data_IF_429943105448
#
_entry.id   IF_429943105448
#
_cell.length_a   1.000
_cell.length_b   1.000
_cell.length_c   1.000
_cell.angle_alpha   90.00
_cell.angle_beta   90.00
_cell.angle_gamma   90.00
#
_symmetry.space_group_name_H-M   'P 1'
#
loop_
_entity.id
_entity.type
_entity.pdbx_description
1 polymer ?
#
# COMPACT_ATOMS: atom_id res chain seq x y z
N UNK A 1 -12.37 23.60 18.43
CA UNK A 1 -12.18 21.79 18.14
C UNK A 1 -10.84 22.26 18.87
N UNK A 2 -10.81 20.65 19.88
CA UNK A 2 -9.90 20.49 20.66
C UNK A 2 -8.61 20.42 20.33
N UNK A 3 -7.16 21.37 20.08
CA UNK A 3 -5.53 20.58 20.20
C UNK A 3 -5.80 19.57 20.65
N UNK A 4 -5.96 18.88 21.76
CA UNK A 4 -6.06 17.72 22.41
C UNK A 4 -6.26 16.85 21.80
N UNK A 5 -7.36 17.08 20.76
CA UNK A 5 -7.53 15.52 19.96
C UNK A 5 -6.81 15.50 18.82
N UNK A 6 -5.80 16.30 17.92
CA UNK A 6 -5.32 16.77 17.31
C UNK A 6 -3.48 16.21 17.44
N UNK A 7 -2.99 16.39 18.51
CA UNK A 7 -1.95 16.25 19.09
C UNK A 7 -1.13 14.29 19.03
N UNK A 8 -2.29 13.65 19.17
CA UNK A 8 -1.72 11.71 18.83
C UNK A 8 -1.56 11.73 17.39
N UNK A 9 -2.47 12.16 16.15
CA UNK A 9 -2.65 12.20 14.91
C UNK A 9 -1.44 12.63 14.60
N UNK A 10 -0.65 13.72 14.90
CA UNK A 10 0.58 14.71 14.38
C UNK A 10 1.45 13.69 14.71
N UNK A 11 1.90 13.57 16.12
CA UNK A 11 2.62 12.54 15.61
C UNK A 11 3.24 10.80 15.03
N UNK A 12 2.03 10.06 15.47
CA UNK A 12 1.94 9.50 14.30
C UNK A 12 2.14 9.61 12.62
N UNK A 13 1.43 11.03 12.50
CA UNK A 13 2.18 11.12 10.76
C UNK A 13 3.49 11.80 10.85
N UNK A 14 4.02 12.59 11.60
CA UNK A 14 4.93 12.63 12.37
C UNK A 14 6.45 11.27 12.05
N UNK A 15 6.10 10.32 12.34
CA UNK A 15 6.54 9.33 12.40
C UNK A 15 6.38 8.21 11.05
N UNK A 16 5.46 8.73 10.67
CA UNK A 16 5.30 8.08 9.41
C UNK A 16 6.12 8.60 8.15
N UNK A 17 6.21 9.97 8.13
CA UNK A 17 7.05 10.69 7.38
C UNK A 17 8.77 10.42 8.02
N UNK A 18 8.76 10.27 9.02
CA UNK A 18 10.26 10.09 9.49
C UNK A 18 11.04 8.38 8.75
N UNK A 19 10.04 7.52 9.04
CA UNK A 19 10.04 6.57 7.99
C UNK A 19 9.79 6.37 6.76
N UNK A 20 9.26 7.33 6.05
CA UNK A 20 9.28 7.68 4.40
C UNK A 20 10.67 8.49 4.12
N UNK A 21 11.26 9.28 4.86
CA UNK A 21 12.18 10.14 4.83
C UNK A 21 13.71 9.08 5.09
N UNK A 22 13.22 8.13 5.66
CA UNK A 22 14.49 7.02 5.95
C UNK A 22 15.05 6.24 4.92
N UNK A 23 13.28 5.57 4.52
CA UNK A 23 13.05 4.82 3.32
C UNK A 23 13.61 5.37 2.43
N UNK A 24 13.19 6.49 1.88
CA UNK A 24 13.85 7.11 0.50
C UNK A 24 15.71 7.60 0.82
N UNK A 25 15.92 7.67 1.50
CA UNK A 25 17.75 8.12 1.93
C UNK A 25 17.91 6.09 1.51
N UNK A 26 17.32 5.17 2.08
CA UNK A 26 18.25 3.82 2.21
C UNK A 26 17.95 3.29 0.49
N UNK A 27 16.61 4.00 0.49
CA UNK A 27 16.59 3.40 -1.70
C UNK A 27 17.38 4.50 -1.98
N UNK A 28 17.98 5.86 -2.15
CA UNK A 28 19.06 6.11 -2.93
C UNK A 28 20.22 5.74 -2.58
N UNK A 29 20.67 5.23 -1.89
CA UNK A 29 21.76 4.54 -0.90
C UNK A 29 21.81 2.99 -1.34
N UNK A 30 20.61 2.50 -2.21
CA UNK A 30 20.56 1.10 -2.51
C UNK A 30 20.60 1.27 -4.32
N UNK A 31 20.40 2.75 -4.65
CA UNK A 31 20.60 3.06 -6.12
C UNK A 31 22.33 3.06 -6.04
N UNK A 32 23.25 3.08 -5.22
CA UNK A 32 24.57 3.57 -5.41
C UNK A 32 24.60 5.23 -4.84
N UNK A 33 23.85 5.84 -4.72
CA UNK A 33 24.17 7.73 -4.43
C UNK A 33 24.58 7.29 -3.26
N UNK A 34 25.47 8.41 -3.06
CA UNK A 34 26.50 8.77 -1.82
C UNK A 34 25.81 9.83 -0.67
N UNK A 35 24.94 8.70 0.10
CA UNK A 35 24.07 9.08 1.34
C UNK A 35 24.85 9.52 2.51
N UNK A 36 24.12 9.98 3.25
CA UNK A 36 24.58 9.61 4.65
C UNK A 36 24.74 8.80 5.47
N UNK A 37 25.70 8.29 6.50
CA UNK A 37 26.13 6.76 6.97
C UNK A 37 24.58 6.10 7.61
N UNK A 38 23.83 7.15 8.43
CA UNK A 38 22.55 6.83 8.98
C UNK A 38 21.86 6.14 7.57
N UNK A 39 21.30 6.82 6.91
CA UNK A 39 20.90 6.37 5.39
C UNK A 39 21.18 4.75 4.78
N UNK A 40 22.41 4.51 5.00
CA UNK A 40 23.23 3.88 4.53
C UNK A 40 22.73 2.35 5.61
N UNK A 41 22.85 2.55 6.85
CA UNK A 41 22.72 1.60 7.80
C UNK A 41 21.23 1.07 8.04
N UNK A 42 20.62 1.88 6.81
CA UNK A 42 18.91 1.62 6.89
C UNK A 42 18.78 0.64 5.30
N UNK A 43 19.79 0.31 4.52
CA UNK A 43 19.35 -0.47 3.53
C UNK A 43 19.11 -1.64 3.43
N UNK A 44 19.18 -2.22 4.56
CA UNK A 44 18.48 -3.83 4.64
C UNK A 44 16.93 -3.37 5.34
N UNK A 45 16.57 -2.86 6.30
CA UNK A 45 15.21 -2.00 6.73
C UNK A 45 14.40 -1.33 5.08
N UNK A 46 14.93 -0.56 3.95
CA UNK A 46 14.18 -0.17 3.00
C UNK A 46 12.79 -0.77 3.29
N UNK A 47 12.60 -2.14 2.54
CA UNK A 47 11.55 -2.43 1.93
C UNK A 47 10.15 -2.80 3.45
N UNK A 48 10.67 -3.13 4.48
CA UNK A 48 9.66 -3.02 5.38
C UNK A 48 9.79 -1.87 6.34
N UNK A 49 10.86 -1.02 6.23
CA UNK A 49 9.93 0.67 6.44
C UNK A 49 9.07 1.18 5.70
N UNK A 50 9.66 1.22 4.03
CA UNK A 50 8.61 1.59 3.17
C UNK A 50 7.07 0.85 2.84
N UNK A 51 6.62 -0.14 3.26
CA UNK A 51 5.81 -0.86 3.71
C UNK A 51 5.34 -0.70 4.71
N UNK A 52 5.54 -1.76 5.67
CA UNK A 52 5.13 -1.83 6.79
C UNK A 52 4.96 -0.46 7.66
N UNK A 53 5.98 0.31 7.87
CA UNK A 53 6.72 1.28 8.93
C UNK A 53 5.94 2.53 7.95
N UNK A 54 6.05 2.67 6.87
CA UNK A 54 5.35 4.34 6.33
C UNK A 54 4.06 4.01 6.12
N UNK A 55 3.80 3.30 4.68
CA UNK A 55 2.62 3.27 4.43
C UNK A 55 1.30 2.22 5.12
N UNK A 56 2.24 1.00 6.09
CA UNK A 56 1.11 0.55 7.06
C UNK A 56 1.07 1.34 8.22
N UNK A 57 1.39 2.24 8.45
CA UNK A 57 1.07 3.53 9.64
C UNK A 57 -0.25 4.21 9.08
N UNK A 58 0.13 5.28 7.51
CA UNK A 58 -0.99 5.72 6.97
C UNK A 58 -2.18 4.54 7.30
N UNK A 59 -1.98 3.73 6.33
CA UNK A 59 -3.45 2.91 6.48
C UNK A 59 -4.00 2.80 7.64
N UNK A 60 -3.52 2.23 8.69
CA UNK A 60 -3.98 1.85 10.22
C UNK A 60 -4.76 3.19 10.41
N UNK A 61 -3.93 4.43 10.44
CA UNK A 61 -4.23 5.34 10.83
C UNK A 61 -5.74 5.91 9.85
N UNK A 62 -5.53 5.77 8.83
CA UNK A 62 -6.84 6.01 7.81
C UNK A 62 -7.96 5.56 8.56
N UNK A 63 -7.91 4.11 8.43
CA UNK A 63 -9.10 2.93 8.82
C UNK A 63 -9.33 3.04 10.49
N UNK A 64 -8.43 3.61 11.16
CA UNK A 64 -9.04 3.70 12.47
C UNK A 64 -9.74 5.06 12.92
N UNK A 65 -8.83 6.38 12.15
CA UNK A 65 -10.16 7.29 12.57
C UNK A 65 -11.48 7.36 11.75
N UNK A 66 -11.93 6.52 10.79
CA UNK A 66 -13.16 6.44 10.24
C UNK A 66 -14.24 5.45 11.29
N UNK A 67 -13.39 4.62 12.63
CA UNK A 67 -14.20 3.62 13.41
C UNK A 67 -13.79 4.55 14.48
N UNK A 68 -13.07 5.59 14.92
CA UNK A 68 -12.76 6.17 16.33
C UNK A 68 -14.01 6.85 17.35
N UNK A 69 -15.06 7.55 15.85
CA UNK A 69 -16.34 8.08 17.15
C UNK A 69 -16.81 6.28 17.48
N UNK A 70 -17.10 5.51 16.89
CA UNK A 70 -18.01 4.22 18.09
C UNK A 70 -16.83 3.70 18.29
N UNK A 71 -15.41 3.31 18.31
CA UNK A 71 -14.56 2.19 18.49
C UNK A 71 -13.25 3.25 18.88
N UNK A 72 -13.23 3.70 19.59
CA UNK A 72 -11.99 4.34 20.63
C UNK A 72 -10.82 3.71 20.27
N UNK A 73 -10.87 2.39 20.68
CA UNK A 73 -9.62 2.09 20.68
C UNK A 73 -9.16 1.39 19.23
N UNK A 74 -9.59 1.62 18.34
CA UNK A 74 -8.88 1.79 16.77
C UNK A 74 -7.68 2.40 17.05
N UNK A 75 -7.81 3.18 17.42
CA UNK A 75 -5.90 4.47 17.80
C UNK A 75 -5.23 3.72 17.91
N UNK A 76 -5.39 2.94 18.61
CA UNK A 76 -4.47 1.50 19.46
C UNK A 76 -3.38 0.97 18.25
N UNK A 77 -3.99 0.57 16.71
CA UNK A 77 -3.31 -0.32 15.78
C UNK A 77 -2.53 0.81 15.55
N UNK A 78 -2.63 1.74 14.69
CA UNK A 78 -1.47 2.84 14.21
C UNK A 78 -0.63 3.07 15.29
N UNK A 79 -1.15 3.40 16.26
CA UNK A 79 0.40 3.59 17.43
C UNK A 79 1.37 2.25 17.44
N UNK A 80 0.63 0.99 17.54
CA UNK A 80 1.51 -0.24 17.84
C UNK A 80 1.83 -0.31 16.38
N UNK A 81 1.75 -0.01 15.19
CA UNK A 81 2.70 -0.10 14.32
C UNK A 81 3.43 0.80 14.05
N UNK A 82 3.50 2.48 14.23
CA UNK A 82 4.23 3.41 14.59
C UNK A 82 5.24 3.07 15.51
N UNK A 83 4.81 2.44 16.85
CA UNK A 83 6.16 1.83 17.47
C UNK A 83 6.91 1.03 16.88
N UNK A 84 6.20 0.17 15.99
CA UNK A 84 6.84 -1.05 14.92
C UNK A 84 7.99 -0.23 14.40
N UNK A 85 7.33 0.68 13.77
CA UNK A 85 8.15 1.47 12.50
C UNK A 85 9.38 2.37 12.99
N UNK A 86 9.46 2.99 14.39
CA UNK A 86 10.09 3.50 15.22
C UNK A 86 11.06 2.41 15.51
N UNK A 87 10.99 1.29 16.38
CA UNK A 87 11.29 0.09 16.49
C UNK A 87 12.51 -0.09 15.03
N UNK A 88 11.87 0.05 14.26
CA UNK A 88 12.61 -0.99 13.15
C UNK A 88 13.65 0.40 12.62
N UNK A 89 13.35 1.24 12.28
CA UNK A 89 14.61 2.48 12.59
C UNK A 89 15.77 2.49 13.84
N UNK A 90 15.51 2.04 15.08
CA UNK A 90 16.85 2.10 15.79
C UNK A 90 16.95 0.74 16.56
N UNK A 91 15.90 -0.07 15.67
CA UNK A 91 16.88 -1.74 16.47
C UNK A 91 16.96 -2.58 15.11
N UNK A 92 16.40 -2.11 13.68
CA UNK A 92 17.01 -2.22 12.71
C UNK A 92 15.91 -3.89 12.57
N UNK A 93 16.35 -4.76 12.24
CA UNK A 93 15.44 -6.15 11.92
C UNK A 93 14.90 -7.01 13.50
N UNK A 94 15.27 -6.18 14.48
CA UNK A 94 15.15 -7.36 15.78
C UNK A 94 13.30 -7.66 15.78
N UNK A 95 13.70 -8.70 16.56
CA UNK A 95 12.65 -9.04 16.61
C UNK A 95 10.80 -8.49 17.48
N UNK A 96 12.11 -7.24 18.26
CA UNK A 96 11.01 -6.74 18.73
C UNK A 96 9.93 -5.53 17.70
N UNK A 97 10.60 -5.25 16.80
CA UNK A 97 10.30 -4.50 15.51
C UNK A 97 9.16 -5.22 14.51
N UNK A 98 9.58 -6.97 14.19
CA UNK A 98 8.91 -7.43 13.60
C UNK A 98 7.48 -8.05 14.29
N UNK A 99 7.63 -8.04 15.21
CA UNK A 99 6.11 -8.48 16.53
C UNK A 99 5.32 -7.34 16.35
N UNK A 100 5.70 -5.87 16.66
CA UNK A 100 4.78 -4.80 16.68
C UNK A 100 4.42 -4.99 15.27
N UNK A 101 5.02 -4.74 14.37
CA UNK A 101 4.39 -4.53 12.90
C UNK A 101 3.44 -5.53 12.55
N UNK A 102 3.43 -7.26 13.45
CA UNK A 102 2.69 -7.89 13.16
C UNK A 102 1.52 -7.55 13.93
N UNK A 103 1.34 -7.36 15.18
CA UNK A 103 0.70 -6.93 15.71
C UNK A 103 -0.75 -5.62 15.12
N UNK A 104 0.57 -4.68 14.35
CA UNK A 104 -0.64 -3.64 13.43
C UNK A 104 -1.02 -4.15 12.24
N UNK A 105 -0.92 -4.52 11.59
CA UNK A 105 -1.12 -5.74 10.92
C UNK A 105 -2.35 -6.58 10.85
N UNK A 106 -2.39 -7.20 12.21
CA UNK A 106 -3.67 -8.20 12.82
C UNK A 106 -4.48 -7.09 13.56
N UNK A 107 -4.01 -6.38 13.87
CA UNK A 107 -4.76 -4.91 14.32
C UNK A 107 -5.91 -4.51 12.77
N UNK A 108 -5.10 -4.40 11.91
CA UNK A 108 -6.01 -3.81 10.50
C UNK A 108 -6.94 -4.79 9.89
N UNK A 109 -6.18 -5.99 10.52
CA UNK A 109 -7.45 -6.77 10.14
C UNK A 109 -8.54 -7.25 10.69
N UNK A 110 -8.47 -6.96 11.60
CA UNK A 110 -9.39 -6.76 13.14
C UNK A 110 -10.56 -5.61 12.81
N UNK A 111 -9.72 -4.18 12.34
CA UNK A 111 -10.67 -2.67 11.70
C UNK A 111 -11.29 -3.22 10.50
N UNK A 112 -10.98 -4.29 9.86
CA UNK A 112 -11.37 -4.48 8.30
C UNK A 112 -12.15 -5.43 8.67
N UNK A 113 -12.42 -6.26 9.70
CA UNK A 113 -13.86 -7.12 10.10
C UNK A 113 -14.51 -6.78 10.42
N UNK A 114 -14.42 -5.56 11.45
CA UNK A 114 -15.48 -4.99 12.09
C UNK A 114 -16.24 -4.37 10.56
N UNK A 115 -15.23 -3.35 9.56
CA UNK A 115 -16.05 -2.62 8.61
C UNK A 115 -16.75 -3.88 8.09
N UNK A 116 -16.49 -4.81 7.55
CA UNK A 116 -17.23 -6.03 7.02
C UNK A 116 -18.48 -6.55 7.60
N UNK A 117 -18.24 -6.59 9.00
CA UNK A 117 -19.65 -6.42 9.66
C UNK A 117 -21.21 -5.97 9.85
N UNK A 118 -20.28 -4.11 9.65
CA UNK A 118 -21.24 -3.10 8.91
C UNK A 118 -21.88 -3.07 8.37
N UNK A 119 -20.80 -3.01 7.04
CA UNK A 119 -21.20 -2.96 5.73
C UNK A 119 -20.37 -4.22 4.93
N UNK A 120 -21.44 -4.96 4.39
CA UNK A 120 -20.75 -6.17 3.20
C UNK A 120 -20.22 -5.18 1.97
N UNK A 121 -19.15 -5.21 1.33
CA UNK A 121 -19.03 -5.07 0.60
C UNK A 121 -18.27 -5.50 -0.77
N UNK A 122 -18.40 -5.43 -1.73
CA UNK A 122 -16.89 -6.15 -2.33
C UNK A 122 -15.79 -5.59 -2.12
N UNK A 123 -15.45 -4.23 -2.72
CA UNK A 123 -14.49 -3.83 -1.88
C UNK A 123 -13.97 -3.63 -0.97
N UNK A 124 -14.76 -3.79 0.22
CA UNK A 124 -14.25 -4.07 1.46
C UNK A 124 -13.50 -5.39 1.89
N UNK A 125 -14.37 -6.43 0.69
CA UNK A 125 -13.69 -7.93 0.68
C UNK A 125 -12.44 -7.66 0.48
N UNK A 126 -11.97 -7.44 -0.68
CA UNK A 126 -10.85 -7.16 -1.34
C UNK A 126 -9.52 -6.03 -0.44
N UNK A 127 -10.39 -5.46 0.22
CA UNK A 127 -9.06 -4.77 0.92
C UNK A 127 -8.51 -5.55 2.11
N UNK A 128 -9.84 -6.14 2.64
CA UNK A 128 -9.63 -6.91 4.19
C UNK A 128 -8.55 -8.78 3.40
N UNK A 129 -8.48 -9.02 2.29
CA UNK A 129 -7.86 -9.88 1.83
C UNK A 129 -6.77 -9.32 1.57
N UNK A 130 -6.30 -8.06 0.90
CA UNK A 130 -4.91 -7.49 1.66
C UNK A 130 -4.55 -7.26 2.52
N UNK A 131 -5.18 -6.76 3.61
CA UNK A 131 -4.67 -6.94 4.97
C UNK A 131 -4.66 -8.62 6.00
N UNK A 132 -4.84 -9.06 5.00
CA UNK A 132 -4.55 -11.12 5.47
C UNK A 132 -3.22 -11.05 5.07
N UNK A 133 -3.02 -10.58 3.45
CA UNK A 133 -1.68 -10.46 3.10
C UNK A 133 -0.69 -9.67 3.77
N UNK A 134 -0.90 -8.71 4.28
CA UNK A 134 -0.02 -7.56 4.98
C UNK A 134 0.39 -8.91 6.57
N UNK A 135 -0.35 -9.21 6.88
CA UNK A 135 -0.49 -10.06 8.25
C UNK A 135 0.21 -11.62 8.18
N UNK A 136 -0.19 -12.29 6.89
CA UNK A 136 0.76 -13.31 6.46
C UNK A 136 2.18 -12.81 6.30
N UNK A 137 2.17 -12.09 5.79
CA UNK A 137 3.95 -11.34 4.75
C UNK A 137 4.38 -10.93 6.33
N UNK A 138 4.31 -10.01 7.31
CA UNK A 138 4.50 -10.01 8.64
C UNK A 138 4.97 -11.59 9.86
N UNK A 139 3.80 -12.55 9.56
CA UNK A 139 4.14 -13.56 10.45
C UNK A 139 4.93 -14.39 10.06
N UNK A 140 5.27 -14.65 8.78
CA UNK A 140 6.37 -15.28 7.72
C UNK A 140 7.69 -14.36 8.27
N UNK A 141 8.14 -13.75 7.60
CA UNK A 141 8.93 -12.61 8.27
C UNK A 141 9.69 -12.75 9.49
N UNK A 142 8.42 -12.52 10.42
CA UNK A 142 8.56 -12.60 11.62
C UNK A 142 9.20 -14.17 12.14
N UNK A 143 8.56 -15.09 11.90
CA UNK A 143 8.91 -16.26 11.76
C UNK A 143 10.32 -16.80 10.65
N UNK A 144 11.19 -15.58 10.32
CA UNK A 144 12.31 -16.09 9.92
C UNK A 144 12.47 -16.08 8.57
N UNK A 145 11.26 -15.82 7.58
CA UNK A 145 11.12 -15.85 5.95
C UNK A 145 11.77 -14.82 5.90
N UNK A 146 12.91 -14.54 4.40
CA UNK A 146 13.29 -13.83 4.09
C UNK A 146 12.65 -12.99 3.44
N UNK A 147 13.23 -11.13 2.87
CA UNK A 147 12.64 -9.92 2.35
C UNK A 147 11.69 -10.99 0.94
N UNK A 148 12.74 -10.95 0.12
CA UNK A 148 12.63 -11.41 -1.08
C UNK A 148 11.53 -12.41 -1.37
N UNK A 149 11.11 -13.13 -0.25
CA UNK A 149 9.93 -14.08 -0.02
C UNK A 149 8.77 -13.31 -0.09
N UNK A 150 8.45 -12.70 1.37
CA UNK A 150 7.49 -11.38 2.15
C UNK A 150 6.87 -10.49 1.29
N UNK A 151 8.02 -9.76 0.21
CA UNK A 151 7.78 -8.74 -0.33
C UNK A 151 6.35 -8.77 -1.16
N UNK A 152 6.04 -10.09 -1.73
CA UNK A 152 5.05 -10.18 -2.36
C UNK A 152 3.82 -10.25 -2.18
N UNK A 153 3.39 -10.74 -0.88
CA UNK A 153 2.20 -10.59 0.45
C UNK A 153 2.21 -9.17 0.65
N UNK A 154 3.52 -7.98 0.83
CA UNK A 154 3.57 -6.83 1.30
C UNK A 154 2.59 -6.04 -0.16
N UNK A 155 3.31 -6.26 -0.96
CA UNK A 155 3.12 -5.55 -2.35
C UNK A 155 0.89 -5.52 -2.67
N UNK A 156 1.24 -7.25 -2.10
CA UNK A 156 -0.12 -7.26 -2.68
C UNK A 156 -1.67 -6.48 -1.58
N UNK A 157 -1.18 -6.33 -0.25
CA UNK A 157 -1.46 -5.63 0.43
C UNK A 157 -2.11 -4.41 -0.01
N UNK A 158 -1.43 -3.40 -0.49
CA UNK A 158 -1.18 -2.47 -0.96
C UNK A 158 -1.89 -2.09 -2.15
N UNK A 159 -1.31 -3.31 -3.34
CA UNK A 159 -2.58 -3.28 -4.60
C UNK A 159 -4.08 -3.66 -3.96
N UNK A 160 -3.85 -4.72 -2.96
CA UNK A 160 -5.96 -5.10 -2.90
C UNK A 160 -6.36 -3.79 -2.28
N UNK A 161 -5.62 -3.26 -1.12
CA UNK A 161 -6.10 -2.15 -0.43
C UNK A 161 -6.45 -0.47 -1.72
N UNK A 162 -5.62 -0.23 -2.73
CA UNK A 162 -6.23 0.53 -3.60
C UNK A 162 -7.03 -0.18 -4.50
N UNK A 163 -6.81 -1.14 -5.36
CA UNK A 163 -7.87 -1.78 -6.01
C UNK A 163 -8.91 -1.61 -5.60
N UNK A 164 -9.39 -1.98 -4.17
CA UNK A 164 -10.43 -1.77 -3.43
C UNK A 164 -11.07 -0.82 -3.31
N UNK A 165 -10.30 0.53 -2.98
CA UNK A 165 -10.98 1.96 -2.43
C UNK A 165 -11.14 2.68 -4.03
N UNK A 166 -10.43 1.96 -4.97
CA UNK A 166 -10.95 1.80 -6.41
C UNK A 166 -11.91 1.78 -6.91
N UNK A 167 -12.57 0.54 -6.23
CA UNK A 167 -14.18 0.09 -6.75
C UNK A 167 -14.91 0.58 -5.84
N UNK A 168 -14.67 0.97 -4.40
CA UNK A 168 -15.59 1.82 -3.89
C UNK A 168 -15.78 3.23 -4.23
N UNK A 169 -15.02 3.93 -5.14
CA UNK A 169 -15.28 5.48 -5.58
C UNK A 169 -15.98 5.30 -6.81
N UNK A 170 -15.85 3.92 -7.77
CA UNK A 170 -16.00 3.59 -8.92
C UNK A 170 -18.22 3.11 -8.72
N UNK A 171 -17.90 2.67 -7.95
CA UNK A 171 -19.69 2.79 -7.47
C UNK A 171 -20.33 3.65 -7.34
N UNK A 172 -20.01 4.81 -7.45
CA UNK A 172 -21.34 5.80 -8.27
C UNK A 172 -21.81 6.17 -9.45
N UNK A 173 -20.55 5.27 -9.90
CA UNK A 173 -21.38 5.38 -11.60
C UNK A 173 -21.93 3.95 -12.40
N UNK A 174 -22.27 3.47 -11.05
CA UNK A 174 -23.64 1.83 -11.17
C UNK A 174 -22.81 1.41 -12.42
N UNK A 175 -21.63 0.25 -11.65
CA UNK A 175 -20.74 -0.75 -12.80
C UNK A 175 -21.72 -1.87 -13.05
N UNK A 176 -21.33 -2.61 -14.10
CA UNK A 176 -22.33 -3.61 -14.35
C UNK A 176 -21.80 -5.08 -13.08
N UNK A 177 -23.14 -5.51 -12.71
CA UNK A 177 -23.04 -6.84 -12.01
C UNK A 177 -21.55 -7.95 -12.66
N UNK A 178 -21.72 -7.85 -14.10
CA UNK A 178 -20.36 -8.31 -14.60
C UNK A 178 -19.25 -7.68 -14.87
N UNK A 179 -19.35 -6.66 -14.70
CA UNK A 179 -18.11 -6.17 -14.75
C UNK A 179 -17.45 -6.12 -13.41
N UNK A 180 -18.10 -5.80 -12.31
CA UNK A 180 -17.47 -5.99 -10.80
C UNK A 180 -16.90 -7.54 -10.56
N UNK A 181 -17.80 -8.72 -11.33
CA UNK A 181 -17.13 -10.51 -10.80
C UNK A 181 -16.02 -10.40 -11.91
N UNK A 182 -15.76 -9.47 -13.47
CA UNK A 182 -14.78 -9.59 -14.38
C UNK A 182 -13.81 -9.08 -12.98
N UNK A 183 -13.79 -7.89 -12.07
CA UNK A 183 -12.70 -7.44 -11.33
C UNK A 183 -12.40 -8.83 -10.32
N UNK A 184 -13.73 -9.24 -9.74
CA UNK A 184 -13.43 -10.24 -8.70
C UNK A 184 -12.30 -10.92 -9.47
N UNK A 185 -12.79 -11.37 -10.27
CA UNK A 185 -12.02 -12.51 -11.16
C UNK A 185 -10.45 -12.23 -11.34
N UNK A 186 -10.02 -11.18 -11.92
CA UNK A 186 -8.65 -10.49 -12.11
C UNK A 186 -7.87 -10.56 -10.57
N UNK A 187 -8.44 -10.27 -9.25
CA UNK A 187 -8.21 -10.20 -7.52
C UNK A 187 -8.13 -11.64 -7.48
N UNK A 188 -8.50 -12.55 -7.99
CA UNK A 188 -8.38 -13.52 -7.75
C UNK A 188 -7.16 -15.13 -8.27
N UNK A 189 -7.18 -14.48 -9.42
CA UNK A 189 -5.98 -14.90 -10.59
C UNK A 189 -4.73 -13.67 -9.67
N UNK A 190 -4.57 -12.82 -8.99
CA UNK A 190 -3.60 -12.48 -8.52
C UNK A 190 -3.26 -12.85 -6.91
N UNK A 191 -4.23 -13.16 -6.59
CA UNK A 191 -4.15 -13.47 -5.01
C UNK A 191 -3.69 -15.21 -5.05
N UNK A 192 -3.92 -15.87 -6.06
CA UNK A 192 -4.01 -17.18 -6.29
C UNK A 192 -1.93 -17.66 -6.28
N UNK A 193 -1.71 -16.29 -7.40
CA UNK A 193 -0.13 -16.41 -7.46
C UNK A 193 0.01 -15.96 -6.57
N UNK A 194 -0.11 -14.94 -5.58
CA UNK A 194 0.78 -14.22 -4.37
C UNK A 194 0.38 -15.40 -3.40
N UNK A 195 -0.44 -16.33 -3.13
CA UNK A 195 -0.23 -17.54 -2.19
C UNK A 195 0.53 -18.73 -3.21
N UNK A 196 0.99 -18.65 -4.18
CA UNK A 196 1.83 -19.43 -4.63
C UNK A 196 3.50 -18.94 -4.42
N UNK A 197 3.43 -17.82 -4.22
CA UNK A 197 4.85 -17.72 -3.89
C UNK A 197 5.69 -18.10 -2.47
N UNK A 198 4.59 -18.71 -1.79
CA UNK A 198 5.07 -19.17 -0.90
C UNK A 198 5.41 -20.81 -0.60
N UNK A 199 4.77 -21.28 -1.62
CA UNK A 199 5.33 -22.86 -2.10
C UNK A 199 6.47 -22.74 -3.32
N UNK A 200 5.98 -21.96 -5.03
CA UNK A 200 6.75 -21.70 -5.66
C UNK A 200 7.25 -20.35 -5.97
N UNK A 201 8.29 -19.72 -5.69
CA UNK A 201 8.33 -18.54 -5.90
C UNK A 201 8.38 -17.98 -7.41
N UNK A 202 8.80 -18.78 -8.49
CA UNK A 202 8.59 -18.75 -9.60
C UNK A 202 7.23 -18.29 -10.23
N UNK A 203 6.99 -19.51 -10.17
CA UNK A 203 5.27 -19.40 -10.67
C UNK A 203 4.20 -18.64 -9.97
N UNK A 204 4.47 -18.16 -8.52
CA UNK A 204 3.74 -17.54 -7.98
C UNK A 204 4.05 -16.40 -8.40
N UNK A 205 5.43 -15.73 -9.21
CA UNK A 205 5.41 -14.63 -9.53
C UNK A 205 5.14 -14.25 -10.42
N UNK A 206 4.88 -15.13 -11.93
CA UNK A 206 4.46 -14.99 -12.95
C UNK A 206 2.57 -15.28 -13.50
N UNK A 207 1.89 -15.78 -12.09
CA UNK A 207 0.93 -15.63 -11.80
C UNK A 207 0.34 -14.75 -10.99
N UNK A 208 1.43 -14.04 -10.35
CA UNK A 208 0.61 -12.37 -9.64
C UNK A 208 0.97 -11.76 -11.17
N UNK A 209 1.57 -11.59 -11.59
CA UNK A 209 1.91 -10.37 -13.19
C UNK A 209 1.11 -10.64 -14.14
N UNK A 210 0.52 -11.83 -14.13
CA UNK A 210 -0.91 -12.52 -15.02
C UNK A 210 -2.27 -11.39 -14.04
N UNK A 211 -2.34 -11.63 -13.02
CA UNK A 211 -3.23 -10.89 -12.13
C UNK A 211 -3.23 -9.47 -12.28
N UNK A 212 -1.94 -8.88 -11.83
CA UNK A 212 -1.72 -7.42 -12.21
C UNK A 212 -2.11 -6.67 -13.37
N UNK A 213 -1.48 -7.46 -14.65
CA UNK A 213 -2.19 -6.94 -15.61
C UNK A 213 -3.36 -6.98 -16.04
N UNK A 214 -4.09 -7.85 -15.26
CA UNK A 214 -5.72 -8.15 -15.75
C UNK A 214 -6.31 -6.94 -15.17
N UNK A 215 -5.98 -6.42 -14.01
CA UNK A 215 -6.41 -5.88 -12.95
C UNK A 215 -6.44 -4.67 -13.50
N UNK A 216 -5.22 -3.96 -13.94
CA UNK A 216 -4.26 -2.46 -14.89
C UNK A 216 -5.24 -2.62 -15.81
N UNK A 217 -5.62 -3.90 -16.69
CA UNK A 217 -6.63 -3.24 -17.29
C UNK A 217 -7.87 -3.27 -17.33
N UNK A 218 -8.68 -3.63 -16.49
CA UNK A 218 -9.59 -3.50 -16.29
C UNK A 218 -9.89 -2.43 -15.06
N UNK A 219 -9.02 -2.23 -14.70
CA UNK A 219 -8.90 -0.30 -13.89
C UNK A 219 -9.42 0.74 -15.19
N UNK A 220 -8.05 0.35 -16.14
CA UNK A 220 -8.23 1.40 -17.39
C UNK A 220 -9.28 1.77 -17.66
N UNK A 221 -9.67 0.03 -18.23
CA UNK A 221 -11.60 0.08 -18.99
C UNK A 221 -12.42 0.71 -18.12
N UNK A 222 -12.48 0.56 -17.13
CA UNK A 222 -13.41 0.71 -16.17
C UNK A 222 -13.70 1.84 -14.94
N UNK A 223 -12.55 2.30 -14.37
CA UNK A 223 -12.45 2.98 -13.74
C UNK A 223 -13.10 4.39 -14.04
N UNK A 224 -13.05 5.63 -12.99
CA UNK A 224 -13.58 7.21 -13.06
C UNK A 224 -12.82 7.82 -13.90
N UNK A 225 -11.48 7.45 -13.70
CA UNK A 225 -10.04 7.74 -14.15
C UNK A 225 -10.11 8.72 -15.32
N UNK A 226 -10.62 7.56 -16.39
CA UNK A 226 -10.99 7.60 -18.19
C UNK A 226 -11.49 8.92 -18.52
N UNK A 227 -12.78 8.94 -17.46
CA UNK A 227 -13.87 10.47 -17.69
C UNK A 227 -13.25 11.84 -17.23
N UNK A 228 -12.70 11.46 -15.78
CA UNK A 228 -12.46 12.13 -15.60
C UNK A 228 -10.83 12.91 -15.73
N UNK A 229 -10.35 12.31 -16.67
CA UNK A 229 -9.05 13.07 -17.47
C UNK A 229 -9.19 14.38 -18.15
N UNK A 230 -10.53 14.22 -18.43
CA UNK A 230 -10.96 15.08 -19.66
C UNK A 230 -11.91 16.39 -18.91
N UNK A 231 -11.87 16.41 -17.66
CA UNK A 231 -12.33 17.80 -16.92
C UNK A 231 -10.69 18.61 -16.42
N UNK A 232 -10.71 19.58 -15.67
CA UNK A 232 -9.77 20.63 -15.86
C UNK A 232 -9.81 20.61 -13.86
N UNK A 233 -8.33 21.32 -13.05
CA UNK A 233 -7.76 21.57 -12.38
C UNK A 233 -7.49 19.93 -11.21
N UNK A 234 -7.96 19.69 -10.66
CA UNK A 234 -7.40 18.88 -9.44
C UNK A 234 -8.26 17.46 -9.97
N UNK A 235 -9.13 17.13 -10.32
CA UNK A 235 -9.96 16.02 -10.96
C UNK A 235 -9.16 15.79 -11.99
N UNK A 236 -8.44 16.04 -12.86
CA UNK A 236 -7.57 16.30 -14.17
C UNK A 236 -6.06 15.68 -13.71
N UNK A 237 -5.89 16.41 -12.76
CA UNK A 237 -4.47 15.80 -12.36
C UNK A 237 -4.68 14.62 -11.11
N UNK A 238 -5.59 14.19 -10.58
CA UNK A 238 -5.92 13.18 -9.93
C UNK A 238 -6.09 11.85 -10.91
N UNK A 239 -6.73 11.94 -11.71
CA UNK A 239 -7.56 11.07 -13.18
C UNK A 239 -5.56 10.77 -13.90
N UNK A 240 -4.91 11.93 -14.13
CA UNK A 240 -3.32 11.67 -14.90
C UNK A 240 -2.85 10.83 -14.11
N UNK A 241 -2.54 10.99 -12.44
CA UNK A 241 -1.75 10.48 -11.36
C UNK A 241 -2.49 8.54 -11.24
N UNK A 242 -3.75 8.75 -11.82
CA UNK A 242 -4.64 7.39 -11.49
C UNK A 242 -4.01 6.53 -12.68
N UNK A 243 -4.30 6.85 -14.11
CA UNK A 243 -4.16 6.14 -15.22
C UNK A 243 -2.63 5.48 -15.02
N UNK A 244 -2.00 7.12 -14.94
CA UNK A 244 -0.01 6.55 -15.34
C UNK A 244 0.12 5.35 -13.84
N UNK A 245 -0.29 5.21 -12.52
CA UNK A 245 -0.19 4.07 -11.74
C UNK A 245 -0.76 2.80 -12.38
N UNK A 246 -2.08 2.92 -13.45
CA UNK A 246 -2.46 1.63 -13.62
C UNK A 246 -1.37 1.35 -14.79
N UNK A 247 -0.92 1.91 -15.86
CA UNK A 247 0.27 1.85 -16.71
C UNK A 247 1.26 1.04 -16.01
N UNK A 248 1.64 1.56 -14.80
CA UNK A 248 2.78 1.04 -13.81
C UNK A 248 2.41 -0.47 -13.23
N UNK A 249 1.28 -0.74 -12.68
CA UNK A 249 0.80 -1.91 -12.15
C UNK A 249 0.86 -2.64 -13.72
N UNK A 250 0.32 -2.31 -14.79
CA UNK A 250 0.75 -3.54 -16.06
C UNK A 250 2.04 -3.40 -16.63
N UNK A 251 2.78 -2.51 -16.40
CA UNK A 251 4.39 -3.00 -16.85
C UNK A 251 5.10 -3.66 -15.47
N UNK A 252 4.67 -3.52 -14.35
CA UNK A 252 5.33 -4.28 -13.22
C UNK A 252 4.59 -5.79 -13.34
N UNK A 253 3.59 -6.03 -13.85
CA UNK A 253 3.10 -7.30 -14.20
C UNK A 253 3.48 -8.16 -15.10
N UNK A 254 3.88 -7.07 -16.28
CA UNK A 254 4.38 -7.77 -17.51
C UNK A 254 5.94 -8.19 -17.05
N UNK A 255 6.87 -7.40 -16.66
CA UNK A 255 8.09 -7.64 -15.73
C UNK A 255 8.06 -8.85 -15.47
N UNK A 256 6.81 -8.60 -14.40
CA UNK A 256 6.97 -10.15 -13.22
C UNK A 256 6.52 -11.64 -14.28
N UNK A 257 5.82 -11.25 -15.45
CA UNK A 257 5.57 -12.58 -16.57
C UNK A 257 6.77 -12.66 -16.62
N UNK A 258 7.73 -11.70 -17.38
CA UNK A 258 8.64 -12.31 -17.91
C UNK A 258 9.97 -12.86 -17.12
N UNK A 259 10.16 -11.87 -16.08
CA UNK A 259 11.20 -12.27 -15.44
C UNK A 259 10.72 -13.40 -14.35
N UNK A 260 9.78 -13.59 -13.72
CA UNK A 260 9.79 -14.82 -12.39
C UNK A 260 10.50 -14.56 -11.50
N UNK A 261 10.97 -15.62 -10.82
CA UNK A 261 11.56 -15.34 -9.58
C UNK A 261 13.25 -14.64 -9.49
N UNK A 262 12.84 -13.72 -8.84
CA UNK A 262 14.07 -12.52 -8.59
C UNK A 262 14.30 -12.41 -7.35
N UNK A 263 15.46 -12.43 -6.94
CA UNK A 263 16.49 -12.15 -5.30
C UNK A 263 16.59 -10.87 -5.20
N UNK A 264 17.26 -10.30 -5.54
CA UNK A 264 18.31 -8.99 -5.75
C UNK A 264 18.43 -8.44 -7.11
N UNK A 265 19.18 -7.35 -6.77
CA UNK A 265 19.35 -6.60 -8.34
C UNK A 265 18.23 -6.28 -8.64
N UNK A 266 18.71 -5.33 -9.99
CA UNK A 266 18.09 -4.35 -10.79
C UNK A 266 16.70 -5.12 -11.70
N UNK A 267 16.68 -6.44 -11.49
CA UNK A 267 15.36 -7.00 -12.23
C UNK A 267 14.71 -7.06 -10.93
N UNK A 268 14.94 -7.47 -9.66
CA UNK A 268 14.21 -7.12 -8.68
C UNK A 268 13.44 -6.25 -7.79
N UNK A 269 14.35 -5.31 -8.26
CA UNK A 269 14.11 -3.54 -7.75
C UNK A 269 12.93 -2.92 -9.25
N UNK A 270 13.30 -3.63 -10.20
CA UNK A 270 12.02 -3.20 -11.05
C UNK A 270 10.84 -3.63 -11.39
N UNK A 271 10.50 -4.67 -10.49
CA UNK A 271 9.24 -5.52 -10.72
C UNK A 271 8.70 -4.58 -9.37
N UNK A 272 9.44 -4.74 -8.31
CA UNK A 272 8.79 -4.47 -6.72
C UNK A 272 9.04 -2.66 -7.05
N UNK A 273 9.88 -2.20 -7.67
CA UNK A 273 9.15 -0.33 -7.82
C UNK A 273 8.40 0.01 -9.12
N UNK A 274 8.32 -1.11 -9.71
CA UNK A 274 6.98 -0.47 -11.18
C UNK A 274 5.85 -0.68 -9.94
N UNK A 275 5.44 -1.77 -8.76
CA UNK A 275 4.28 -1.76 -8.00
C UNK A 275 4.18 -0.69 -6.59
N UNK A 276 5.67 -0.35 -6.25
CA UNK A 276 5.80 -0.09 -5.00
C UNK A 276 5.79 1.41 -5.02
N UNK A 277 6.57 1.63 -6.51
CA UNK A 277 6.92 3.52 -6.80
C UNK A 277 6.00 3.74 -7.80
N UNK A 278 6.09 2.88 -8.99
CA UNK A 278 4.95 3.32 -10.45
C UNK A 278 3.45 3.21 -9.27
N UNK A 279 2.94 2.31 -9.50
CA UNK A 279 1.79 2.40 -9.37
C UNK A 279 0.93 3.00 -7.53
N UNK A 280 2.12 2.37 -6.82
CA UNK A 280 1.21 2.92 -5.25
C UNK A 280 1.76 4.31 -5.20
N UNK A 281 3.17 4.69 -5.61
CA UNK A 281 3.02 5.96 -4.65
C UNK A 281 2.41 7.70 -6.30
N UNK A 282 2.12 6.84 -7.36
CA UNK A 282 1.13 7.41 -8.64
C UNK A 282 -0.24 7.81 -7.58
N UNK A 283 -0.68 6.59 -6.49
CA UNK A 283 -2.01 6.79 -5.95
C UNK A 283 -1.90 7.90 -4.93
N UNK A 284 -1.18 7.72 -3.83
CA UNK A 284 -0.52 8.46 -3.52
C UNK A 284 -0.96 10.22 -3.82
N UNK A 285 -0.25 10.72 -4.48
CA UNK A 285 0.42 11.76 -5.27
C UNK A 285 -1.53 12.08 -5.70
N UNK A 286 -2.03 11.09 -6.27
CA UNK A 286 -3.38 11.56 -7.17
C UNK A 286 -4.20 11.84 -5.33
N UNK A 287 -4.36 11.19 -4.58
CA UNK A 287 -4.70 11.07 -3.07
C UNK A 287 -4.47 12.60 -2.16
N UNK A 288 -3.19 12.94 -2.21
CA UNK A 288 -2.36 13.36 -1.20
C UNK A 288 -3.51 14.69 -1.26
N UNK A 289 -3.73 15.99 -2.23
CA UNK A 289 -4.45 17.01 -2.06
C UNK A 289 -5.77 16.75 -1.51
N UNK A 290 -6.31 15.93 -1.43
CA UNK A 290 -7.47 15.46 -0.62
C UNK A 290 -6.96 14.63 0.91
N UNK A 291 -6.15 13.65 1.65
CA UNK A 291 -6.07 13.03 2.36
C UNK A 291 -4.94 14.28 3.56
N UNK A 292 -4.14 14.83 2.81
CA UNK A 292 -3.44 15.74 3.90
C UNK A 292 -4.30 16.78 4.53
N UNK A 293 -5.04 17.30 3.76
CA UNK A 293 -6.24 18.16 4.85
C UNK A 293 -6.98 17.68 5.16
N UNK A 294 -7.25 16.19 5.13
CA UNK A 294 -8.12 15.70 6.67
C UNK A 294 -7.35 15.37 7.60
N UNK A 295 -6.40 14.62 7.51
CA UNK A 295 -5.24 14.16 8.53
C UNK A 295 -4.37 15.32 9.31
N UNK A 296 -4.23 16.60 8.48
CA UNK A 296 -3.77 17.66 8.84
C UNK A 296 -4.53 18.70 9.29
N UNK A 297 -5.23 18.64 9.01
CA UNK A 297 -6.28 20.37 9.18
C UNK A 297 -5.84 21.47 8.42
N UNK A 298 -4.91 21.39 7.18
CA UNK A 298 -4.33 22.31 6.66
C UNK A 298 -4.66 22.08 5.34
N UNK A 299 -4.63 23.33 4.89
CA UNK A 299 -5.33 23.93 3.68
C UNK A 299 -4.30 23.64 2.47
N UNK A 300 -4.45 22.29 1.12
CA UNK A 300 -4.01 22.43 0.25
C UNK A 300 -4.78 22.86 -0.99
N UNK A 301 -4.22 24.11 -1.74
CA UNK A 301 -4.92 24.74 -2.93
C UNK A 301 -3.71 23.37 -4.07
N UNK A 302 -4.79 23.22 -4.84
CA UNK A 302 -4.09 22.88 -6.47
C UNK A 302 -3.41 23.91 -6.88
N UNK A 303 -2.36 23.90 -7.37
CA UNK A 303 -1.71 24.38 -8.14
C UNK A 303 -1.22 23.74 -9.49
N UNK A 304 -1.29 23.97 -10.84
CA UNK A 304 -0.92 23.80 -12.43
C UNK A 304 0.61 22.97 -12.21
N UNK A 305 1.73 23.45 -11.46
CA UNK A 305 2.98 22.74 -10.67
C UNK A 305 2.95 21.34 -10.77
N UNK A 306 1.91 20.50 -9.99
CA UNK A 306 1.87 19.61 -9.68
C UNK A 306 1.73 18.52 -10.62
N UNK A 307 1.74 18.97 -11.68
CA UNK A 307 1.73 17.91 -13.22
C UNK A 307 3.48 17.41 -13.42
#
# INVERSE_FOLDING_TARGET
MNALRLFPRAILLLTAVIALLGGMGSGLARLGWQMHPLSRDWIMIHGPLMISGFLGTLICLERAVALASRWRWSLLVPVINAVGATALLVLHLATPAKLLLSAGSLGLVALFGIMLRLHLSRDMIIMTAGAVCWLTGNSLWLAGQPIYQVVHLWAAFLILTIVGERLELSRVRRLTRANEQLLALTVTIYLIGVILTIFNLDAGIRLSGVGAVLMAVWLLRYDIARRTIHQNGLPRYIAACLLAGFVWLGFGGLVAIWKGAVYAGPDYAIILHAYLLGFVFSMIFGHMPIILPALSGLRMNYSPLLY
#
